data_IF_119065810570
#
_entry.id   IF_119065810570
#
_cell.length_a   1.000
_cell.length_b   1.000
_cell.length_c   1.000
_cell.angle_alpha   90.00
_cell.angle_beta   90.00
_cell.angle_gamma   90.00
#
_symmetry.space_group_name_H-M   'P 1'
#
loop_
_entity.id
_entity.type
_entity.pdbx_description
1 polymer ?
#
# COMPACT_ATOMS: atom_id res chain seq x y z
N UNK A 1 -15.35 -36.53 0.96
CA UNK A 1 -15.14 -35.69 -0.68
C UNK A 1 -15.11 -33.90 -0.29
N UNK A 2 -13.46 -34.00 -0.47
CA UNK A 2 -13.11 -34.28 0.35
C UNK A 2 -12.52 -32.70 1.25
N UNK A 3 -12.25 -32.20 2.74
CA UNK A 3 -12.04 -30.83 3.05
C UNK A 3 -10.69 -30.53 2.65
N UNK A 4 -9.68 -31.63 2.72
CA UNK A 4 -8.30 -31.26 2.23
C UNK A 4 -8.58 -30.84 0.61
N UNK A 5 -9.20 -31.03 -0.22
CA UNK A 5 -9.87 -30.58 -1.77
C UNK A 5 -10.07 -29.20 -1.65
N UNK A 6 -10.95 -28.76 -0.89
CA UNK A 6 -11.22 -27.24 -0.47
C UNK A 6 -10.09 -26.46 -0.22
N UNK A 7 -9.23 -26.73 1.40
CA UNK A 7 -8.55 -26.23 1.23
C UNK A 7 -7.65 -26.21 0.47
N UNK A 8 -7.16 -27.08 0.01
CA UNK A 8 -6.18 -26.83 -1.42
C UNK A 8 -6.47 -25.83 -2.41
N UNK A 9 -7.21 -26.17 -3.02
CA UNK A 9 -7.80 -25.06 -3.52
C UNK A 9 -7.87 -23.44 -3.27
N UNK A 10 -8.50 -23.04 -2.07
CA UNK A 10 -8.33 -21.93 -1.38
C UNK A 10 -6.81 -21.85 -1.43
N UNK A 11 -6.22 -22.56 -0.58
CA UNK A 11 -4.65 -21.93 -0.39
C UNK A 11 -4.09 -21.65 -1.83
N UNK A 12 -3.84 -22.40 -3.16
CA UNK A 12 -3.68 -21.85 -4.17
C UNK A 12 -4.36 -20.64 -4.43
N UNK A 13 -5.47 -20.10 -4.51
CA UNK A 13 -5.93 -18.77 -4.87
C UNK A 13 -5.15 -17.89 -3.82
N UNK A 14 -5.14 -17.94 -2.59
CA UNK A 14 -4.68 -17.33 -1.35
C UNK A 14 -3.62 -16.80 -1.22
N UNK A 15 -2.27 -17.95 -1.51
CA UNK A 15 -1.09 -17.83 -1.26
C UNK A 15 -0.40 -16.22 -1.79
N UNK A 16 -0.69 -16.08 -3.35
CA UNK A 16 -0.37 -15.00 -3.48
C UNK A 16 -0.39 -13.72 -2.54
N UNK A 17 -1.90 -13.31 -2.17
CA UNK A 17 -2.13 -12.80 -1.04
C UNK A 17 -1.67 -12.97 0.79
N UNK A 18 -1.26 -13.45 0.78
CA UNK A 18 -1.23 -14.63 2.20
C UNK A 18 -0.45 -13.09 3.06
N UNK A 19 0.55 -12.28 2.86
CA UNK A 19 0.43 -11.17 3.51
C UNK A 19 -0.54 -10.24 3.54
N UNK A 20 -1.22 -10.27 2.58
CA UNK A 20 -2.53 -9.69 3.24
C UNK A 20 -3.23 -10.09 3.61
N UNK A 21 -3.41 -11.12 4.12
CA UNK A 21 -4.48 -12.07 4.85
C UNK A 21 -5.30 -11.44 6.40
N UNK A 22 -5.47 -11.38 6.76
CA UNK A 22 -6.27 -11.93 8.47
C UNK A 22 -5.61 -12.52 8.99
N UNK A 23 -4.78 -12.67 10.30
CA UNK A 23 -4.64 -13.65 11.00
C UNK A 23 -5.07 -15.18 10.91
N UNK A 24 -6.25 -15.40 11.21
CA UNK A 24 -6.78 -16.92 11.30
C UNK A 24 -6.82 -17.32 9.79
N UNK A 25 -7.32 -16.78 8.76
CA UNK A 25 -7.02 -17.52 7.24
C UNK A 25 -5.66 -17.33 6.92
N UNK A 26 -4.89 -16.54 7.06
CA UNK A 26 -3.48 -16.98 7.30
C UNK A 26 -2.76 -18.07 7.97
N UNK A 27 -3.30 -18.52 9.08
CA UNK A 27 -2.97 -19.58 9.76
C UNK A 27 -3.31 -21.13 9.21
N UNK A 28 -4.50 -20.74 8.58
CA UNK A 28 -4.84 -22.27 8.25
C UNK A 28 -4.43 -22.70 6.55
N UNK A 29 -4.08 -21.61 6.20
CA UNK A 29 -3.50 -21.51 4.77
C UNK A 29 -1.98 -22.08 4.88
N UNK A 30 -1.12 -21.83 6.25
CA UNK A 30 0.08 -22.09 6.43
C UNK A 30 0.21 -23.46 6.82
N UNK A 31 -0.80 -23.61 7.65
CA UNK A 31 -0.95 -25.40 8.54
C UNK A 31 -1.04 -25.99 7.22
N UNK A 32 -1.74 -25.44 6.19
CA UNK A 32 -1.79 -26.31 4.87
C UNK A 32 -0.72 -26.90 4.11
N UNK A 33 0.14 -25.63 3.83
CA UNK A 33 1.41 -25.13 2.58
C UNK A 33 2.21 -26.16 3.93
N UNK A 34 2.67 -26.31 4.91
CA UNK A 34 3.18 -27.29 5.84
C UNK A 34 2.86 -29.09 5.30
N UNK A 35 1.86 -29.04 5.51
CA UNK A 35 1.40 -30.26 4.99
C UNK A 35 0.76 -31.41 3.24
N UNK A 36 1.17 -30.06 2.84
CA UNK A 36 0.89 -29.80 0.89
C UNK A 36 2.14 -29.66 0.16
N UNK A 37 2.65 -30.62 -0.41
CA UNK A 37 4.48 -30.16 -1.34
C UNK A 37 3.49 -29.43 -2.35
N UNK A 38 2.44 -29.36 -3.03
CA UNK A 38 2.00 -28.65 -4.41
C UNK A 38 2.10 -26.73 -3.70
N UNK A 39 1.14 -26.75 -2.38
CA UNK A 39 1.27 -25.53 -2.17
C UNK A 39 2.01 -24.75 -1.43
N UNK A 40 3.54 -26.05 -0.99
CA UNK A 40 4.83 -25.73 -0.49
C UNK A 40 5.55 -24.87 -2.09
N UNK A 41 5.26 -26.08 -2.37
CA UNK A 41 6.02 -25.46 -4.64
C UNK A 41 5.74 -24.06 -4.50
N UNK A 42 4.36 -23.89 -4.97
CA UNK A 42 3.40 -22.58 -5.04
C UNK A 42 4.27 -21.50 -4.08
N UNK A 43 4.15 -21.65 -2.69
CA UNK A 43 4.71 -20.47 -1.78
C UNK A 43 5.79 -20.13 -2.35
N UNK A 44 6.81 -21.15 -2.15
CA UNK A 44 8.54 -20.93 -1.89
C UNK A 44 8.66 -20.27 -3.46
N UNK A 45 8.00 -20.63 -4.86
CA UNK A 45 8.01 -19.66 -6.03
C UNK A 45 7.26 -18.50 -5.91
N UNK A 46 6.16 -18.28 -5.13
CA UNK A 46 5.80 -17.41 -4.94
C UNK A 46 6.78 -16.01 -4.00
N UNK A 47 7.39 -16.20 -3.07
CA UNK A 47 8.67 -15.94 -1.77
C UNK A 47 9.50 -15.49 -2.97
N UNK A 48 10.21 -16.13 -3.52
CA UNK A 48 11.15 -16.32 -4.57
C UNK A 48 10.74 -15.20 -5.74
N UNK A 49 9.57 -15.32 -6.30
CA UNK A 49 9.25 -14.37 -7.05
C UNK A 49 9.17 -12.65 -6.51
N UNK A 50 8.40 -12.71 -5.37
CA UNK A 50 8.88 -11.42 -4.49
C UNK A 50 10.46 -11.12 -3.96
N UNK A 51 11.13 -11.91 -4.69
CA UNK A 51 12.89 -11.18 -4.05
C UNK A 51 13.89 -11.20 -5.31
N UNK A 52 13.33 -11.81 -6.64
CA UNK A 52 13.91 -11.80 -7.77
C UNK A 52 13.55 -11.49 -9.38
N UNK A 53 13.11 -10.41 -9.90
CA UNK A 53 12.68 -10.23 -10.78
C UNK A 53 13.61 -10.52 -11.94
N UNK A 54 13.52 -11.62 -12.93
CA UNK A 54 13.71 -10.89 -14.15
C UNK A 54 12.33 -11.90 -14.80
N UNK A 55 12.19 -10.86 -16.22
CA UNK A 55 10.83 -11.06 -17.15
C UNK A 55 11.44 -12.55 -17.71
N UNK A 56 10.43 -13.68 -17.40
CA UNK A 56 10.95 -14.60 -18.78
C UNK A 56 9.69 -15.27 -19.48
N UNK A 57 9.51 -15.51 -20.07
CA UNK A 57 8.30 -16.07 -21.42
C UNK A 57 8.10 -17.28 -20.72
N UNK A 58 6.39 -17.65 -20.47
CA UNK A 58 6.20 -19.11 -20.34
C UNK A 58 4.70 -18.86 -21.27
N UNK A 59 5.24 -19.77 -22.59
CA UNK A 59 4.18 -19.86 -23.15
C UNK A 59 3.64 -21.32 -22.73
N UNK A 60 2.52 -21.85 -22.99
CA UNK A 60 1.49 -23.16 -22.68
C UNK A 60 0.48 -22.73 -21.97
N UNK A 61 -0.66 -22.72 -21.67
CA UNK A 61 -1.69 -23.16 -21.04
C UNK A 61 -2.02 -23.29 -19.69
N UNK A 62 -1.89 -21.86 -18.89
CA UNK A 62 -2.45 -22.02 -17.75
C UNK A 62 -3.60 -20.51 -17.54
N UNK A 63 -4.85 -20.94 -17.80
CA UNK A 63 -5.57 -20.40 -17.70
C UNK A 63 -5.56 -19.41 -16.07
N UNK A 64 -4.94 -18.31 -16.28
CA UNK A 64 -4.44 -17.37 -14.97
C UNK A 64 -5.81 -16.41 -14.87
N UNK A 65 -6.50 -17.48 -14.03
CA UNK A 65 -7.84 -16.41 -13.28
C UNK A 65 -7.96 -15.80 -12.20
N UNK A 66 -9.37 -14.70 -12.20
CA UNK A 66 -9.39 -13.75 -12.21
C UNK A 66 -8.54 -13.02 -10.74
N UNK A 67 -8.05 -13.47 -10.11
CA UNK A 67 -7.47 -13.64 -8.57
C UNK A 67 -5.89 -12.33 -8.88
N UNK A 68 -5.44 -12.82 -9.55
CA UNK A 68 -4.06 -12.05 -10.08
C UNK A 68 -4.47 -10.47 -10.57
N UNK A 69 -5.34 -10.44 -11.22
CA UNK A 69 -6.08 -8.97 -11.83
C UNK A 69 -6.61 -8.19 -10.06
N UNK A 70 -7.07 -9.25 -9.31
CA UNK A 70 -7.32 -8.94 -7.84
C UNK A 70 -5.83 -7.92 -6.99
N UNK A 71 -5.36 -8.70 -6.73
CA UNK A 71 -3.97 -7.99 -6.56
C UNK A 71 -3.10 -6.86 -7.68
N UNK A 72 -3.07 -7.08 -8.60
CA UNK A 72 -2.54 -5.77 -9.10
C UNK A 72 -3.61 -4.78 -8.96
N UNK A 73 -5.08 -5.00 -8.90
CA UNK A 73 -6.18 -3.93 -8.05
C UNK A 73 -5.38 -3.29 -6.99
N UNK A 74 -5.49 -4.11 -5.98
CA UNK A 74 -5.28 -3.90 -4.40
C UNK A 74 -3.76 -3.13 -4.56
N UNK A 75 -2.56 -3.59 -5.37
CA UNK A 75 -1.48 -3.13 -5.27
C UNK A 75 -1.69 -0.96 -6.04
N UNK A 76 -2.26 -1.28 -7.20
CA UNK A 76 -2.93 -0.40 -8.14
C UNK A 76 -3.61 0.65 -7.23
N UNK A 77 -4.49 0.26 -6.43
CA UNK A 77 -5.17 1.36 -5.33
C UNK A 77 -3.96 2.12 -4.54
N UNK A 78 -3.26 0.64 -3.47
CA UNK A 78 -1.86 1.25 -2.54
C UNK A 78 -1.14 2.22 -3.54
N UNK A 79 -0.98 1.85 -4.30
CA UNK A 79 0.27 3.06 -5.34
C UNK A 79 -0.30 4.51 -5.85
N UNK A 80 -2.32 4.26 -5.78
CA UNK A 80 -2.94 5.59 -6.23
C UNK A 80 -3.02 6.38 -4.66
N UNK A 81 -2.79 5.79 -3.69
CA UNK A 81 -2.85 6.29 -2.59
C UNK A 81 -2.04 6.94 -2.38
N UNK A 82 -0.65 6.35 -1.99
CA UNK A 82 0.47 7.03 -1.77
C UNK A 82 0.83 8.12 -3.23
N UNK A 83 0.23 8.12 -4.19
CA UNK A 83 0.45 9.11 -5.47
C UNK A 83 -0.17 10.33 -5.45
N UNK A 84 -1.87 10.13 -4.86
CA UNK A 84 -1.95 11.19 -4.18
C UNK A 84 -1.57 11.93 -3.14
N UNK A 85 -1.11 11.75 -1.93
CA UNK A 85 -0.44 12.12 -0.92
C UNK A 85 0.56 13.01 -1.47
N UNK A 86 1.25 12.37 -2.45
CA UNK A 86 2.93 12.79 -2.96
C UNK A 86 2.56 14.35 -3.77
N UNK A 87 1.08 14.06 -4.92
CA UNK A 87 0.60 15.11 -5.56
C UNK A 87 0.14 16.31 -4.61
N UNK A 88 -0.46 16.26 -3.80
CA UNK A 88 -1.10 17.58 -2.22
C UNK A 88 0.05 18.03 -1.62
N UNK A 89 1.17 16.83 -1.58
CA UNK A 89 2.43 17.50 -0.61
C UNK A 89 3.33 18.56 -1.82
N UNK A 90 3.38 17.97 -2.93
CA UNK A 90 4.53 18.83 -4.46
C UNK A 90 3.44 19.80 -4.43
N UNK A 91 2.24 19.77 -4.46
CA UNK A 91 1.16 20.96 -4.59
C UNK A 91 1.44 22.49 -3.58
N UNK A 92 1.56 21.71 -2.28
CA UNK A 92 1.46 22.60 -1.14
C UNK A 92 3.02 23.49 -1.28
N UNK A 93 4.08 22.12 -1.74
CA UNK A 93 5.17 22.99 -1.65
C UNK A 93 5.77 23.68 -2.77
N UNK A 94 5.42 23.64 -3.99
CA UNK A 94 5.37 24.41 -5.02
C UNK A 94 4.51 25.54 -4.95
N UNK A 95 3.62 25.27 -4.57
CA UNK A 95 3.23 26.80 -4.29
C UNK A 95 3.28 27.49 -3.17
N UNK A 96 4.10 27.04 -2.34
CA UNK A 96 4.48 27.82 -1.47
C UNK A 96 5.57 28.96 -1.53
N UNK A 97 6.66 27.88 -2.51
CA UNK A 97 7.69 28.48 -3.56
C UNK A 97 7.70 29.63 -4.27
N UNK A 98 6.82 29.07 -4.81
CA UNK A 98 6.42 29.94 -5.91
C UNK A 98 5.73 31.63 -5.85
N UNK A 99 5.07 31.80 -4.62
CA UNK A 99 4.27 32.28 -3.81
C UNK A 99 4.96 33.81 -2.83
N UNK A 100 5.73 32.78 -2.12
CA UNK A 100 6.73 33.20 -1.08
C UNK A 100 8.24 33.14 -0.99
N UNK A 101 8.63 32.63 -2.20
CA UNK A 101 10.03 32.49 -2.46
C UNK A 101 11.10 33.57 -2.29
N UNK A 102 10.08 34.73 -2.24
CA UNK A 102 11.03 36.30 -2.03
C UNK A 102 11.52 37.06 -0.79
N UNK A 103 10.22 36.99 0.07
CA UNK A 103 9.97 37.81 1.41
C UNK A 103 10.69 37.08 2.32
N UNK A 104 10.47 35.70 3.01
CA UNK A 104 11.36 35.30 4.07
C UNK A 104 10.70 33.89 4.40
N UNK A 105 11.87 32.68 5.38
CA UNK A 105 11.52 31.79 5.41
C UNK A 105 10.98 31.40 6.59
N UNK A 106 10.04 32.37 7.23
CA UNK A 106 9.19 32.48 8.19
C UNK A 106 7.65 32.30 7.42
N UNK A 107 7.63 33.71 6.48
CA UNK A 107 6.63 33.58 6.11
C UNK A 107 6.01 32.27 4.76
N UNK A 108 7.08 31.92 4.23
CA UNK A 108 7.04 30.46 3.76
C UNK A 108 6.59 28.92 4.26
N UNK A 109 7.24 29.16 5.82
CA UNK A 109 6.30 28.34 6.57
C UNK A 109 4.96 28.33 7.02
N UNK A 110 4.67 29.37 7.39
CA UNK A 110 3.50 30.05 7.52
C UNK A 110 2.48 29.55 5.98
N UNK A 111 2.75 29.91 5.15
CA UNK A 111 1.90 29.08 3.85
C UNK A 111 1.71 27.80 4.10
N UNK A 112 3.12 26.80 4.24
CA UNK A 112 3.11 25.59 4.16
C UNK A 112 2.13 24.90 5.52
N UNK A 113 2.08 25.12 6.45
CA UNK A 113 1.43 25.26 7.20
C UNK A 113 -0.36 25.33 6.84
N UNK A 114 -0.46 26.77 6.36
CA UNK A 114 -1.71 27.02 5.98
C UNK A 114 -2.01 25.80 4.83
N UNK A 115 -1.18 25.81 4.11
CA UNK A 115 -1.51 24.78 2.69
C UNK A 115 -1.85 23.15 3.64
N UNK A 116 -1.17 22.76 4.49
CA UNK A 116 -1.56 21.19 5.28
C UNK A 116 -2.54 21.64 5.66
N UNK A 117 -3.24 22.30 6.48
CA UNK A 117 -4.81 22.62 7.04
C UNK A 117 -5.59 22.75 6.38
N UNK A 118 -5.66 23.05 5.39
CA UNK A 118 -6.30 23.41 4.56
C UNK A 118 -7.02 22.43 3.29
N UNK A 119 -5.68 21.95 2.51
CA UNK A 119 -6.01 20.82 1.68
C UNK A 119 -5.17 19.85 1.52
N UNK A 120 -4.47 19.66 2.91
CA UNK A 120 -3.91 17.83 3.21
C UNK A 120 -4.74 17.19 4.33
N UNK A 121 -5.24 17.73 5.00
CA UNK A 121 -5.72 17.35 6.39
C UNK A 121 -7.28 16.91 5.64
N UNK A 122 -8.28 17.62 5.24
CA UNK A 122 -9.09 17.31 4.32
C UNK A 122 -9.07 16.15 3.94
N UNK A 123 -8.30 16.07 2.27
CA UNK A 123 -7.34 15.09 1.59
C UNK A 123 -7.05 13.74 2.50
N UNK A 124 -6.98 14.19 3.69
CA UNK A 124 -6.14 12.76 4.45
C UNK A 124 -7.11 11.93 5.04
N UNK A 125 -8.20 12.72 5.87
CA UNK A 125 -9.26 12.43 6.42
C UNK A 125 -10.30 11.53 5.35
N UNK A 126 -10.07 12.20 3.86
CA UNK A 126 -10.89 11.57 3.09
C UNK A 126 -10.09 10.31 2.58
N UNK A 127 -8.77 10.13 2.35
CA UNK A 127 -7.64 9.06 2.41
C UNK A 127 -7.96 7.98 3.20
N UNK A 128 -8.24 8.48 4.69
CA UNK A 128 -8.30 7.56 5.51
C UNK A 128 -9.79 6.25 5.31
N UNK A 129 -10.38 7.44 4.62
CA UNK A 129 -11.87 6.75 4.96
C UNK A 129 -12.29 5.69 3.78
N UNK A 130 -11.23 6.08 2.87
CA UNK A 130 -11.24 5.58 1.66
C UNK A 130 -10.18 4.12 1.77
N UNK A 131 -9.40 4.20 2.66
CA UNK A 131 -8.15 3.38 3.15
C UNK A 131 -9.33 2.02 4.07
N UNK A 132 -9.98 2.44 5.01
CA UNK A 132 -10.45 1.82 5.49
C UNK A 132 -11.74 0.98 5.09
N UNK A 133 -12.45 1.44 3.73
CA UNK A 133 -13.04 1.00 3.00
C UNK A 133 -12.52 -0.40 2.22
N UNK A 134 -11.16 -0.09 1.36
CA UNK A 134 -10.89 -0.99 0.89
C UNK A 134 -9.49 -1.50 1.27
N UNK A 135 -9.22 -1.12 2.33
CA UNK A 135 -7.56 -2.01 2.74
C UNK A 135 -7.78 -2.71 4.54
N UNK A 136 -7.31 -3.96 4.71
CA UNK A 136 -7.40 -4.57 5.92
C UNK A 136 -6.49 -3.53 7.67
N UNK A 137 -6.91 -3.77 8.45
CA UNK A 137 -6.88 -3.08 9.59
C UNK A 137 -5.58 -2.51 9.61
N UNK A 138 -4.49 -3.38 9.12
CA UNK A 138 -2.87 -3.00 9.54
C UNK A 138 -2.96 -1.38 8.39
N UNK A 139 -3.02 -1.77 7.41
CA UNK A 139 -3.17 -0.22 6.15
C UNK A 139 -3.70 0.95 6.53
N UNK A 140 -4.90 0.94 7.71
CA UNK A 140 -5.38 1.70 8.34
C UNK A 140 -4.44 2.33 9.22
N UNK A 141 -3.95 1.60 9.82
CA UNK A 141 -3.09 2.12 11.17
C UNK A 141 -1.66 2.66 9.91
N UNK A 142 -1.04 1.95 9.31
CA UNK A 142 -0.06 2.53 8.12
C UNK A 142 -0.47 3.89 7.91
N UNK A 143 -1.65 4.20 7.39
CA UNK A 143 -2.40 5.42 6.57
C UNK A 143 -2.52 6.49 7.85
N UNK A 144 -2.95 6.19 8.72
CA UNK A 144 -2.81 7.31 9.89
C UNK A 144 -1.86 7.64 10.60
N UNK A 145 -0.69 6.89 10.91
CA UNK A 145 0.59 7.00 11.40
C UNK A 145 1.19 7.94 10.23
N UNK A 146 1.30 7.45 9.04
CA UNK A 146 1.91 8.42 8.10
C UNK A 146 1.22 9.83 7.85
N UNK A 147 -0.06 9.94 7.53
CA UNK A 147 -0.40 10.92 8.08
C UNK A 147 -0.60 11.99 9.26
N UNK A 148 -0.55 11.44 10.01
CA UNK A 148 0.35 12.18 11.47
C UNK A 148 1.96 12.59 11.17
N UNK A 149 2.75 11.39 10.96
CA UNK A 149 3.88 11.91 10.75
C UNK A 149 4.17 13.45 9.63
N UNK A 150 3.41 13.23 8.55
CA UNK A 150 3.32 14.34 7.83
C UNK A 150 2.74 16.11 8.28
N UNK A 151 2.05 15.80 9.37
CA UNK A 151 1.42 16.71 9.89
C UNK A 151 2.43 17.24 10.78
N UNK A 152 2.59 16.33 11.20
CA UNK A 152 3.52 17.11 12.60
C UNK A 152 5.02 17.16 12.34
N UNK A 153 5.80 16.50 11.77
CA UNK A 153 6.97 16.57 11.04
C UNK A 153 7.49 17.16 9.61
N UNK A 154 6.41 17.91 9.04
CA UNK A 154 6.63 18.35 7.95
C UNK A 154 7.40 19.43 7.69
N UNK A 155 6.66 20.57 9.32
CA UNK A 155 7.19 22.16 9.16
C UNK A 155 8.61 21.75 9.70
N UNK A 156 9.27 20.90 10.63
CA UNK A 156 10.46 20.41 11.09
C UNK A 156 11.27 20.09 10.03
N UNK A 157 10.90 19.23 9.35
CA UNK A 157 11.38 18.85 7.75
C UNK A 157 12.04 20.06 7.29
N UNK A 158 11.01 20.85 6.88
CA UNK A 158 11.17 22.18 6.29
C UNK A 158 12.40 22.80 6.41
N UNK A 159 12.11 23.33 7.81
CA UNK A 159 12.86 23.87 8.07
C UNK A 159 14.62 23.54 8.71
N UNK A 160 14.58 22.12 8.64
CA UNK A 160 16.32 21.74 8.23
C UNK A 160 16.92 22.18 6.85
N UNK A 161 16.09 21.88 5.33
CA UNK A 161 16.38 22.13 4.54
C UNK A 161 16.29 23.12 4.02
N UNK A 162 16.11 24.59 4.63
CA UNK A 162 15.76 25.96 4.25
C UNK A 162 16.77 26.92 5.48
#
# INVERSE_FOLDING_TARGET
>A
MDSFKKIHLLSQELIPIINDLDDEPRQVILEHITNCEDCKILYDSTENFNKTMPMHDYSENVELKPLKKLVQFNNGLKLLLITVRALILFYIVYSSFKYNGAESVTSLLEYFKSGIFLFYIPASIFLLVFTFTFFNKKWIWISLVTDLVIILFLEKVLKLFL
#
